data_IF_065064125013
#
_entry.id   IF_065064125013
#
_cell.length_a   1.000
_cell.length_b   1.000
_cell.length_c   1.000
_cell.angle_alpha   90.00
_cell.angle_beta   90.00
_cell.angle_gamma   90.00
#
_symmetry.space_group_name_H-M   'P 1'
#
loop_
_entity.id
_entity.type
_entity.pdbx_description
1 polymer ?
#
# COMPACT_ATOMS: atom_id res chain seq x y z
N UNK A 1 -51.02 2.86 15.16
CA UNK A 1 -49.63 2.84 14.75
C UNK A 1 -48.74 1.99 14.51
N UNK A 2 -47.99 1.84 13.56
CA UNK A 2 -46.92 0.66 13.76
C UNK A 2 -45.52 0.85 14.67
N UNK A 3 -46.24 0.25 15.83
CA UNK A 3 -44.89 -0.16 16.56
C UNK A 3 -43.58 -0.72 15.66
N UNK A 4 -42.25 0.13 15.71
CA UNK A 4 -41.15 -0.60 15.40
C UNK A 4 -41.24 -1.98 16.02
N UNK A 5 -40.45 -2.97 15.66
CA UNK A 5 -39.72 -4.49 15.76
C UNK A 5 -38.45 -3.91 15.78
N UNK A 6 -37.86 -3.78 17.25
CA UNK A 6 -36.61 -4.14 17.24
C UNK A 6 -35.79 -5.44 17.34
N UNK A 7 -34.65 -6.33 16.74
CA UNK A 7 -34.64 -7.09 16.78
C UNK A 7 -32.90 -7.44 16.45
N UNK A 8 -31.95 -8.30 17.88
CA UNK A 8 -31.06 -8.22 17.39
C UNK A 8 -30.26 -9.07 16.38
N UNK A 9 -29.77 -8.50 15.15
CA UNK A 9 -29.39 -9.13 14.17
C UNK A 9 -28.76 -10.56 14.31
N UNK A 10 -28.38 -11.16 15.23
CA UNK A 10 -27.84 -12.54 15.80
C UNK A 10 -28.83 -12.93 15.93
N UNK A 11 -30.27 -12.66 16.57
CA UNK A 11 -31.29 -13.54 17.18
C UNK A 11 -32.46 -13.34 15.81
N UNK A 12 -32.37 -12.80 14.75
CA UNK A 12 -33.34 -12.25 13.69
C UNK A 12 -33.95 -13.80 13.31
N UNK A 13 -32.68 -14.99 12.79
CA UNK A 13 -33.28 -16.60 12.61
C UNK A 13 -34.39 -17.16 13.59
N UNK A 14 -33.81 -17.46 15.00
CA UNK A 14 -34.69 -17.98 16.52
C UNK A 14 -35.60 -16.99 16.25
N UNK A 15 -35.92 -15.55 16.17
CA UNK A 15 -36.95 -14.62 15.99
C UNK A 15 -38.24 -15.31 15.05
N UNK A 16 -37.39 -15.18 13.62
CA UNK A 16 -38.12 -15.65 13.02
C UNK A 16 -38.83 -17.08 12.66
N UNK A 17 -38.38 -17.96 13.49
CA UNK A 17 -38.69 -19.23 14.01
C UNK A 17 -39.71 -19.76 14.93
N UNK A 18 -39.21 -18.26 15.54
CA UNK A 18 -40.41 -18.24 16.76
C UNK A 18 -41.82 -18.00 16.17
N UNK A 19 -42.08 -16.77 16.10
CA UNK A 19 -43.41 -16.28 15.13
C UNK A 19 -43.41 -17.28 13.66
N UNK A 20 -43.10 -18.39 13.66
CA UNK A 20 -43.85 -18.95 12.57
C UNK A 20 -43.51 -18.58 11.38
N UNK A 21 -42.99 -17.42 10.84
CA UNK A 21 -42.32 -16.90 9.54
C UNK A 21 -41.72 -17.59 8.78
N UNK A 22 -40.85 -18.82 9.55
CA UNK A 22 -40.03 -19.84 8.86
C UNK A 22 -40.07 -20.90 9.55
N UNK A 23 -40.03 -21.97 9.06
CA UNK A 23 -40.27 -23.41 9.66
C UNK A 23 -39.33 -23.68 10.27
N UNK A 24 -39.33 -24.66 11.60
CA UNK A 24 -38.44 -24.95 12.49
C UNK A 24 -37.08 -26.05 11.45
N UNK A 25 -38.45 -26.83 9.79
CA UNK A 25 -37.53 -27.77 9.53
C UNK A 25 -36.38 -26.55 8.59
N UNK A 26 -36.46 -25.51 8.46
CA UNK A 26 -35.54 -24.63 7.35
C UNK A 26 -34.60 -25.34 6.63
N UNK A 27 -33.76 -26.02 7.44
CA UNK A 27 -32.57 -26.75 7.61
C UNK A 27 -32.42 -27.57 5.82
N UNK A 28 -33.22 -28.49 6.11
CA UNK A 28 -33.83 -29.43 5.43
C UNK A 28 -34.24 -28.80 4.27
N UNK A 29 -35.26 -27.83 4.32
CA UNK A 29 -35.69 -26.84 3.56
C UNK A 29 -34.66 -26.38 2.44
N UNK A 30 -33.83 -25.72 2.92
CA UNK A 30 -33.01 -24.94 1.85
C UNK A 30 -31.86 -26.42 1.39
N UNK A 31 -31.43 -27.10 2.27
CA UNK A 31 -30.83 -28.51 1.50
C UNK A 31 -31.45 -28.83 0.49
N UNK A 32 -32.83 -28.86 0.32
CA UNK A 32 -33.70 -29.88 -1.13
C UNK A 32 -33.59 -28.54 -1.74
N UNK A 33 -34.11 -27.36 -1.53
CA UNK A 33 -34.10 -26.35 -2.74
C UNK A 33 -32.54 -26.26 -3.37
N UNK A 34 -31.32 -26.20 -2.31
CA UNK A 34 -29.55 -26.70 -2.92
C UNK A 34 -29.57 -27.84 -4.17
N UNK A 35 -30.28 -28.66 -3.65
CA UNK A 35 -30.40 -29.75 -4.79
C UNK A 35 -30.82 -29.37 -5.77
N UNK A 36 -32.00 -29.06 -5.93
CA UNK A 36 -32.69 -28.65 -7.13
C UNK A 36 -32.08 -27.50 -7.90
N UNK A 37 -31.21 -26.26 -7.20
CA UNK A 37 -30.53 -25.24 -7.63
C UNK A 37 -29.31 -26.26 -8.75
N UNK A 38 -28.40 -27.18 -8.00
CA UNK A 38 -27.48 -27.65 -8.50
C UNK A 38 -28.17 -28.71 -10.09
N UNK A 39 -29.31 -29.28 -9.70
CA UNK A 39 -30.06 -29.72 -10.70
C UNK A 39 -30.31 -28.61 -12.31
N UNK A 40 -30.94 -27.61 -11.88
CA UNK A 40 -31.23 -26.62 -12.68
C UNK A 40 -29.64 -25.77 -13.21
N UNK A 41 -28.75 -25.74 -13.01
CA UNK A 41 -27.58 -25.17 -13.08
C UNK A 41 -26.89 -25.99 -14.26
N UNK A 42 -27.65 -27.50 -14.61
CA UNK A 42 -26.66 -28.22 -15.84
C UNK A 42 -27.75 -27.52 -17.15
N UNK A 43 -29.60 -26.95 -16.73
CA UNK A 43 -30.13 -26.42 -17.81
C UNK A 43 -29.93 -25.22 -17.87
N UNK A 44 -29.18 -24.41 -17.89
CA UNK A 44 -29.13 -22.87 -17.73
C UNK A 44 -29.20 -22.61 -19.09
N UNK A 45 -29.51 -21.40 -19.97
CA UNK A 45 -29.30 -21.19 -21.26
C UNK A 45 -27.90 -20.30 -21.11
N UNK A 46 -27.51 -19.88 -22.36
CA UNK A 46 -25.92 -19.50 -22.83
C UNK A 46 -26.21 -18.00 -22.40
N UNK A 47 -25.93 -17.15 -21.20
CA UNK A 47 -26.20 -15.72 -21.16
C UNK A 47 -24.84 -15.96 -19.92
N UNK A 48 -24.25 -14.65 -20.90
CA UNK A 48 -22.71 -14.25 -20.40
C UNK A 48 -23.19 -13.67 -18.89
N UNK A 49 -24.43 -13.00 -18.76
CA UNK A 49 -24.20 -12.13 -17.39
C UNK A 49 -24.03 -13.83 -16.18
N UNK A 50 -25.20 -14.23 -16.37
CA UNK A 50 -25.79 -15.56 -15.69
C UNK A 50 -24.61 -16.38 -15.34
N UNK A 51 -23.69 -16.88 -16.47
CA UNK A 51 -22.68 -17.40 -15.94
C UNK A 51 -21.69 -16.78 -15.41
N UNK A 52 -21.32 -15.13 -15.43
CA UNK A 52 -20.46 -14.68 -14.45
C UNK A 52 -21.26 -14.48 -13.07
N UNK A 53 -22.87 -14.40 -12.88
CA UNK A 53 -23.06 -14.46 -11.65
C UNK A 53 -22.69 -15.70 -11.02
N UNK A 54 -22.78 -16.96 -11.44
CA UNK A 54 -22.62 -18.19 -10.89
C UNK A 54 -21.38 -18.73 -10.92
N UNK A 55 -20.10 -17.97 -11.55
CA UNK A 55 -18.78 -18.43 -11.29
C UNK A 55 -18.44 -17.73 -9.53
N UNK A 56 -17.73 -19.13 -8.63
CA UNK A 56 -17.10 -19.30 -7.28
C UNK A 56 -17.63 -19.00 -6.62
N UNK A 57 -19.36 -18.90 -6.77
CA UNK A 57 -20.56 -18.62 -5.53
C UNK A 57 -21.04 -19.61 -5.13
N UNK A 58 -21.44 -19.55 -3.66
CA UNK A 58 -22.63 -20.02 -3.46
C UNK A 58 -23.92 -19.42 -3.30
N UNK A 59 -24.38 -19.96 -4.05
CA UNK A 59 -26.11 -19.50 -4.64
C UNK A 59 -26.71 -19.23 -3.73
N UNK A 60 -27.63 -18.63 -3.50
CA UNK A 60 -29.01 -18.53 -2.45
C UNK A 60 -29.66 -17.86 -2.98
N UNK A 61 -31.34 -17.71 -2.29
CA UNK A 61 -32.46 -17.36 -2.99
C UNK A 61 -32.24 -15.84 -4.02
N UNK A 62 -31.54 -14.78 -3.46
CA UNK A 62 -30.98 -13.42 -4.24
C UNK A 62 -30.69 -13.87 -5.16
N UNK A 63 -29.59 -14.38 -5.81
CA UNK A 63 -28.86 -15.70 -7.07
C UNK A 63 -30.17 -15.56 -8.08
N UNK A 64 -30.83 -16.60 -6.95
CA UNK A 64 -31.97 -17.32 -8.10
C UNK A 64 -32.71 -16.26 -8.64
N UNK A 65 -32.97 -15.44 -7.30
CA UNK A 65 -33.67 -14.76 -8.30
C UNK A 65 -33.51 -13.68 -9.73
N UNK A 66 -31.99 -13.17 -9.26
CA UNK A 66 -31.42 -12.72 -10.48
C UNK A 66 -31.16 -13.38 -11.48
N UNK A 67 -30.92 -14.38 -11.33
CA UNK A 67 -31.05 -15.79 -12.87
C UNK A 67 -32.29 -15.85 -13.18
N UNK A 68 -33.51 -15.81 -12.68
CA UNK A 68 -34.73 -15.28 -13.45
C UNK A 68 -35.05 -14.18 -14.13
N UNK A 69 -34.80 -12.89 -13.53
CA UNK A 69 -34.64 -11.40 -13.98
C UNK A 69 -33.93 -11.70 -15.17
N UNK A 70 -32.79 -12.22 -14.87
CA UNK A 70 -32.23 -12.15 -16.59
C UNK A 70 -32.64 -13.24 -17.60
N UNK A 71 -32.83 -14.25 -17.20
CA UNK A 71 -33.96 -15.25 -18.34
C UNK A 71 -34.52 -14.52 -18.72
N UNK A 72 -35.74 -13.99 -17.89
CA UNK A 72 -36.86 -13.30 -18.21
C UNK A 72 -36.78 -12.14 -19.29
N UNK A 73 -34.66 -11.12 -19.22
CA UNK A 73 -34.47 -10.08 -20.02
C UNK A 73 -34.23 -11.01 -21.04
N UNK A 74 -33.88 -11.83 -21.13
CA UNK A 74 -32.99 -12.81 -22.55
C UNK A 74 -33.93 -13.00 -23.74
N UNK A 75 -35.04 -14.05 -22.54
CA UNK A 75 -35.86 -14.68 -23.54
C UNK A 75 -36.81 -13.99 -23.81
N UNK A 76 -37.26 -13.75 -25.77
CA UNK A 76 -38.53 -13.16 -25.67
C UNK A 76 -40.11 -13.72 -25.19
N UNK A 77 -40.36 -14.39 -24.36
CA UNK A 77 -41.00 -15.18 -24.12
C UNK A 77 -41.39 -15.49 -22.55
N UNK A 78 -42.20 -13.87 -22.35
CA UNK A 78 -42.49 -13.85 -21.27
C UNK A 78 -44.35 -14.41 -21.50
N UNK A 79 -44.64 -15.30 -22.11
CA UNK A 79 -45.24 -16.31 -22.64
C UNK A 79 -45.72 -16.78 -21.23
N UNK A 80 -46.91 -16.40 -20.34
CA UNK A 80 -47.35 -17.34 -19.50
C UNK A 80 -48.78 -18.06 -20.10
N UNK A 81 -48.46 -19.62 -19.80
CA UNK A 81 -50.05 -19.79 -20.01
C UNK A 81 -50.80 -19.23 -19.37
N UNK A 82 -52.32 -20.11 -19.76
CA UNK A 82 -53.54 -19.68 -19.15
C UNK A 82 -53.46 -19.70 -17.42
N UNK A 83 -52.63 -20.28 -17.21
CA UNK A 83 -52.55 -20.71 -15.78
C UNK A 83 -51.49 -20.13 -14.88
N UNK A 84 -50.96 -19.23 -15.46
CA UNK A 84 -49.97 -18.70 -15.37
C UNK A 84 -48.47 -19.10 -15.09
N UNK A 85 -48.32 -19.73 -15.88
CA UNK A 85 -46.97 -20.71 -15.85
C UNK A 85 -46.20 -20.49 -17.09
N UNK A 86 -44.89 -20.39 -17.05
CA UNK A 86 -44.08 -20.02 -17.83
C UNK A 86 -44.25 -21.14 -18.71
N UNK A 87 -43.55 -20.36 -20.21
CA UNK A 87 -43.73 -21.90 -21.72
C UNK A 87 -42.50 -22.20 -21.52
N UNK A 88 -41.31 -21.55 -21.14
CA UNK A 88 -40.03 -22.08 -21.28
C UNK A 88 -40.17 -22.99 -20.01
N UNK A 89 -39.07 -24.09 -20.05
CA UNK A 89 -38.48 -25.36 -19.64
C UNK A 89 -37.43 -24.76 -18.63
N UNK A 90 -37.05 -23.91 -18.91
CA UNK A 90 -35.89 -22.98 -18.24
C UNK A 90 -36.73 -22.25 -17.07
N UNK A 91 -37.77 -21.39 -17.59
CA UNK A 91 -38.71 -20.58 -16.16
C UNK A 91 -38.55 -20.85 -15.60
N UNK A 92 -39.85 -22.41 -15.83
CA UNK A 92 -40.52 -23.01 -15.08
C UNK A 92 -39.64 -23.81 -14.10
N UNK A 93 -38.32 -24.31 -14.47
CA UNK A 93 -37.40 -24.83 -13.34
C UNK A 93 -36.91 -23.64 -12.11
N UNK A 94 -36.39 -22.32 -12.42
CA UNK A 94 -36.41 -21.45 -11.79
C UNK A 94 -37.56 -21.11 -10.99
N UNK A 95 -38.40 -20.74 -11.80
CA UNK A 95 -39.72 -20.54 -10.81
C UNK A 95 -40.04 -21.18 -9.91
N UNK A 96 -39.87 -22.56 -9.88
CA UNK A 96 -40.37 -23.75 -8.87
C UNK A 96 -38.86 -23.76 -7.63
N UNK A 97 -38.31 -23.28 -7.86
CA UNK A 97 -36.69 -23.07 -7.00
C UNK A 97 -37.15 -21.84 -6.46
N UNK A 98 -38.10 -20.84 -6.99
CA UNK A 98 -37.85 -19.97 -6.22
C UNK A 98 -39.22 -19.72 -5.22
N UNK A 99 -40.27 -20.34 -5.81
CA UNK A 99 -41.48 -20.95 -4.74
C UNK A 99 -41.27 -21.68 -3.73
N UNK A 100 -40.23 -22.80 -4.12
CA UNK A 100 -39.96 -23.44 -2.75
C UNK A 100 -38.72 -22.72 -1.91
N UNK A 101 -37.83 -22.25 -2.17
CA UNK A 101 -37.73 -20.75 -1.40
C UNK A 101 -38.70 -19.95 -0.52
N UNK A 102 -39.81 -19.26 -1.29
CA UNK A 102 -41.03 -18.73 -0.37
C UNK A 102 -41.86 -19.24 0.20
N UNK A 103 -41.73 -20.98 -0.24
CA UNK A 103 -42.86 -21.78 0.68
C UNK A 103 -42.09 -21.88 2.38
N UNK A 104 -42.58 -21.63 3.22
CA UNK A 104 -42.10 -21.68 4.65
C UNK A 104 -41.05 -20.87 4.85
N UNK A 105 -40.54 -19.71 4.27
CA UNK A 105 -39.94 -18.58 4.52
C UNK A 105 -39.01 -18.91 4.19
N UNK A 106 -38.15 -20.20 3.46
CA UNK A 106 -36.93 -20.23 3.60
C UNK A 106 -35.47 -19.41 3.03
N UNK A 107 -36.46 -18.92 2.50
CA UNK A 107 -35.30 -17.23 1.90
C UNK A 107 -34.90 -16.39 2.93
N UNK A 108 -35.91 -15.92 4.01
CA UNK A 108 -36.13 -15.42 5.24
C UNK A 108 -34.77 -16.37 6.19
N UNK A 109 -34.91 -17.41 6.45
CA UNK A 109 -34.19 -18.17 6.63
C UNK A 109 -32.39 -17.72 6.50
N UNK A 110 -32.23 -18.24 5.15
CA UNK A 110 -31.40 -18.00 4.69
C UNK A 110 -30.86 -16.41 4.39
N UNK A 111 -31.12 -15.55 4.28
CA UNK A 111 -30.97 -14.01 4.80
C UNK A 111 -30.85 -13.42 5.65
N UNK A 112 -31.24 -14.33 6.87
CA UNK A 112 -30.79 -14.03 8.42
C UNK A 112 -29.34 -14.55 8.28
N UNK A 113 -29.29 -15.97 7.99
CA UNK A 113 -28.06 -16.68 8.05
C UNK A 113 -26.72 -15.57 7.56
N UNK A 114 -27.23 -15.34 6.50
CA UNK A 114 -25.58 -14.35 5.43
C UNK A 114 -25.52 -13.31 6.40
N UNK A 115 -26.76 -12.55 6.94
CA UNK A 115 -26.75 -11.26 7.68
C UNK A 115 -25.57 -11.36 9.01
N UNK A 116 -26.16 -12.58 9.68
CA UNK A 116 -25.31 -13.62 10.70
C UNK A 116 -24.09 -13.54 10.33
N UNK A 117 -23.55 -14.33 9.61
CA UNK A 117 -21.96 -14.77 9.53
C UNK A 117 -21.07 -13.31 8.52
N UNK A 118 -22.05 -12.67 7.70
CA UNK A 118 -21.39 -10.96 7.28
C UNK A 118 -21.16 -10.14 8.25
N UNK A 119 -22.20 -10.10 9.22
CA UNK A 119 -21.42 -9.46 10.57
C UNK A 119 -20.83 -9.54 11.57
N UNK A 120 -20.82 -10.81 11.75
CA UNK A 120 -20.41 -11.62 13.01
C UNK A 120 -18.99 -11.81 12.53
N UNK A 121 -18.85 -12.07 11.27
CA UNK A 121 -17.52 -12.74 10.92
C UNK A 121 -16.41 -12.21 9.53
N UNK A 122 -17.24 -12.25 8.60
CA UNK A 122 -17.05 -11.30 7.25
C UNK A 122 -16.27 -9.77 7.25
N UNK A 123 -17.15 -9.05 8.03
CA UNK A 123 -16.73 -7.35 8.28
C UNK A 123 -15.83 -6.92 9.10
N UNK A 124 -16.26 -7.79 10.35
CA UNK A 124 -14.81 -7.78 11.05
C UNK A 124 -13.28 -8.29 10.77
N UNK A 125 -13.32 -9.34 9.81
CA UNK A 125 -11.75 -9.92 9.35
C UNK A 125 -11.81 -9.58 8.32
N UNK A 126 -12.21 -8.42 7.71
CA UNK A 126 -11.99 -7.68 6.58
C UNK A 126 -11.56 -6.25 7.30
N UNK A 127 -12.47 -5.51 8.30
CA UNK A 127 -11.89 -4.49 9.05
C UNK A 127 -10.30 -4.66 9.68
N UNK A 128 -10.50 -6.15 9.92
CA UNK A 128 -8.96 -6.22 10.64
C UNK A 128 -7.99 -6.30 9.51
N UNK A 129 -7.92 -6.73 8.34
CA UNK A 129 -6.93 -6.80 7.15
C UNK A 129 -6.95 -5.41 6.69
N UNK A 130 -8.58 -4.60 6.42
CA UNK A 130 -7.86 -3.17 5.88
C UNK A 130 -6.94 -2.58 6.97
N UNK A 131 -6.94 -2.85 8.71
CA UNK A 131 -6.50 -2.45 9.62
C UNK A 131 -5.10 -2.47 9.58
N UNK A 132 -4.21 -3.56 9.39
CA UNK A 132 -3.13 -4.31 8.81
C UNK A 132 -2.37 -3.44 7.51
N UNK A 133 -3.29 -3.70 6.14
CA UNK A 133 -2.74 -2.85 5.43
C UNK A 133 -2.21 -1.34 5.35
N UNK A 134 -3.47 -0.73 6.15
CA UNK A 134 -3.28 0.66 6.72
C UNK A 134 -1.64 0.78 7.41
N UNK A 135 -1.39 -0.08 8.63
CA UNK A 135 -0.07 -0.01 9.45
C UNK A 135 0.67 -0.50 8.41
N UNK A 136 0.99 -1.07 7.36
CA UNK A 136 1.94 -1.59 6.65
C UNK A 136 2.24 -0.26 5.76
N UNK A 137 1.45 0.28 5.19
CA UNK A 137 1.29 1.74 4.29
C UNK A 137 2.54 2.94 5.56
N UNK A 138 1.85 2.79 6.82
CA UNK A 138 2.32 3.97 7.18
C UNK A 138 3.74 3.98 7.59
N UNK A 139 4.07 2.27 7.58
CA UNK A 139 5.33 2.37 8.18
C UNK A 139 6.22 2.19 6.89
N UNK A 140 5.73 2.13 5.47
CA UNK A 140 6.72 2.35 4.51
C UNK A 140 6.49 3.63 4.26
N UNK A 141 5.89 4.54 4.18
CA UNK A 141 5.54 6.06 4.07
C UNK A 141 6.68 6.31 5.06
N UNK A 142 6.94 6.28 5.96
CA UNK A 142 7.85 6.53 7.60
C UNK A 142 9.39 5.90 6.37
N UNK A 143 9.41 5.23 6.32
CA UNK A 143 10.94 4.68 5.79
C UNK A 143 10.99 5.30 4.60
N UNK A 144 9.74 5.67 3.71
CA UNK A 144 10.21 6.19 2.67
C UNK A 144 11.00 7.87 3.09
N UNK A 145 10.25 8.42 3.95
CA UNK A 145 10.65 9.59 4.45
C UNK A 145 12.19 9.44 5.23
N UNK A 146 12.38 8.50 5.83
CA UNK A 146 13.95 8.33 6.33
C UNK A 146 15.11 8.29 5.84
N UNK A 147 14.69 7.27 4.54
CA UNK A 147 15.80 7.47 2.90
C UNK A 147 15.80 8.64 2.11
N UNK A 148 14.43 9.31 1.85
CA UNK A 148 14.87 10.84 1.43
C UNK A 148 15.58 12.01 2.18
N UNK A 149 15.64 11.56 3.49
CA UNK A 149 16.40 12.41 4.56
C UNK A 149 17.98 12.36 4.08
N UNK A 150 18.09 10.95 4.49
CA UNK A 150 18.70 9.65 4.04
C UNK A 150 20.27 10.34 3.03
N UNK A 151 19.27 10.03 1.83
CA UNK A 151 19.63 10.98 0.44
C UNK A 151 20.28 12.04 0.56
N UNK A 152 19.40 12.89 1.00
CA UNK A 152 20.05 14.67 1.26
C UNK A 152 21.16 14.74 2.19
N UNK A 153 20.99 13.93 3.14
CA UNK A 153 22.28 14.54 4.15
C UNK A 153 23.20 13.61 3.93
N UNK A 154 23.27 12.37 2.76
CA UNK A 154 24.65 12.00 1.99
C UNK A 154 25.13 13.19 1.05
N UNK A 155 24.23 13.42 0.15
CA UNK A 155 24.54 14.35 -0.92
C UNK A 155 25.30 15.72 -0.25
N UNK A 156 24.87 16.25 0.57
CA UNK A 156 25.70 17.05 1.38
C UNK A 156 26.93 17.05 2.11
N UNK A 157 27.13 15.56 3.14
CA UNK A 157 28.51 15.12 3.41
C UNK A 157 29.01 14.85 1.96
N UNK A 158 28.67 14.41 1.03
CA UNK A 158 29.93 14.09 -0.07
C UNK A 158 30.18 15.61 -1.08
N UNK A 159 29.64 16.47 -1.03
CA UNK A 159 29.26 17.87 -1.35
C UNK A 159 30.26 18.42 -0.42
N UNK A 160 30.02 18.12 0.63
CA UNK A 160 31.29 19.06 1.92
C UNK A 160 32.72 18.39 1.67
N UNK A 161 32.89 16.85 1.40
CA UNK A 161 33.80 16.20 1.58
C UNK A 161 34.28 16.86 0.38
N UNK A 162 34.01 16.70 -0.72
CA UNK A 162 34.79 17.43 -2.26
C UNK A 162 35.32 18.67 -1.98
N UNK A 163 34.33 20.10 -1.44
CA UNK A 163 34.84 21.03 -1.27
C UNK A 163 36.04 21.09 -0.24
N UNK A 164 36.09 20.56 0.47
CA UNK A 164 37.30 20.56 1.71
C UNK A 164 38.42 19.99 0.80
N UNK A 165 38.33 19.17 0.12
CA UNK A 165 39.07 18.74 -0.73
C UNK A 165 39.98 19.38 -1.58
N UNK A 166 38.93 20.71 -2.29
CA UNK A 166 39.44 21.88 -3.05
C UNK A 166 38.81 20.89 -4.48
N UNK A 167 37.80 19.78 -5.15
CA UNK A 167 37.83 18.94 -5.83
C UNK A 167 35.65 18.81 -6.04
N UNK A 168 35.37 18.70 -7.56
CA UNK A 168 34.34 19.22 -7.78
C UNK A 168 33.63 17.96 -7.49
N UNK A 169 33.85 16.62 -7.42
CA UNK A 169 33.13 15.26 -7.02
C UNK A 169 33.19 14.33 -7.97
N UNK A 170 32.94 14.91 -9.68
CA UNK A 170 32.13 13.80 -10.84
C UNK A 170 33.59 12.97 -10.73
N UNK A 171 34.65 13.33 -11.44
CA UNK A 171 35.81 12.02 -11.29
C UNK A 171 36.80 12.58 -10.11
N UNK A 172 36.81 12.08 -8.81
CA UNK A 172 37.43 12.45 -7.51
C UNK A 172 38.76 11.60 -7.74
N UNK A 173 39.31 10.55 -8.73
CA UNK A 173 40.60 9.80 -9.05
C UNK A 173 41.29 11.00 -9.44
N UNK A 174 40.91 11.58 -11.18
CA UNK A 174 41.62 12.28 -11.91
C UNK A 174 41.51 13.87 -10.86
N UNK A 175 40.86 14.02 -10.18
CA UNK A 175 40.40 15.75 -9.92
C UNK A 175 41.69 15.32 -8.51
N UNK A 176 41.60 14.76 -7.73
CA UNK A 176 42.91 14.15 -6.61
C UNK A 176 44.04 14.32 -7.87
N UNK A 177 44.43 13.52 -8.98
CA UNK A 177 45.28 13.93 -9.14
C UNK A 177 45.99 14.78 -9.96
N UNK A 178 44.69 16.17 -10.42
CA UNK A 178 45.51 17.07 -11.10
C UNK A 178 45.65 17.90 -9.66
N UNK A 179 45.12 17.69 -8.65
CA UNK A 179 45.93 18.62 -7.64
C UNK A 179 47.71 18.13 -6.85
N UNK A 180 48.05 17.07 -7.34
CA UNK A 180 49.13 16.90 -7.36
C UNK A 180 50.16 17.06 -8.18
N UNK A 181 49.76 17.59 -9.70
CA UNK A 181 50.16 18.08 -10.51
C UNK A 181 50.51 19.28 -10.24
N UNK A 182 49.96 19.85 -9.66
CA UNK A 182 50.12 21.73 -8.99
C UNK A 182 51.00 22.02 -8.41
N UNK A 183 51.63 20.91 -7.17
CA UNK A 183 52.65 20.97 -6.38
C UNK A 183 54.03 21.03 -6.97
N UNK A 184 54.24 21.13 -8.12
CA UNK A 184 55.65 21.68 -8.13
C UNK A 184 55.83 23.01 -8.54
N UNK A 185 54.76 23.92 -9.13
CA UNK A 185 54.74 25.13 -9.15
C UNK A 185 54.71 25.61 -8.05
N UNK A 186 53.47 25.39 -7.05
CA UNK A 186 53.74 26.22 -6.22
C UNK A 186 54.98 25.60 -5.00
N UNK A 187 55.74 24.50 -5.04
CA UNK A 187 57.21 24.43 -4.18
C UNK A 187 57.75 25.61 -5.25
N UNK A 188 57.89 26.07 -6.71
CA UNK A 188 58.85 27.17 -7.54
C UNK A 188 58.27 28.46 -6.57
N UNK A 189 57.12 28.70 -6.81
CA UNK A 189 56.68 29.83 -6.05
C UNK A 189 57.36 30.36 -4.76
N UNK A 190 57.44 29.29 -4.02
CA UNK A 190 58.23 29.23 -2.49
C UNK A 190 59.63 29.48 -2.58
N UNK A 191 60.01 29.15 -3.39
CA UNK A 191 61.72 29.40 -3.91
C UNK A 191 62.27 30.23 -4.25
N UNK A 192 60.92 30.90 -5.49
CA UNK A 192 61.22 32.48 -5.81
C UNK A 192 61.18 33.35 -4.82
N UNK A 193 60.27 33.26 -3.80
CA UNK A 193 59.96 33.90 -2.64
C UNK A 193 61.05 33.95 -1.67
N UNK A 194 61.26 32.77 -1.39
CA UNK A 194 62.52 32.09 -0.32
C UNK A 194 63.67 32.94 -0.87
N UNK A 195 64.37 32.92 -2.19
CA UNK A 195 65.76 33.13 -2.86
C UNK A 195 64.94 34.54 -3.58
N UNK A 196 64.36 35.83 -2.76
CA UNK A 196 64.22 37.07 -3.39
C UNK A 196 65.18 37.98 -2.87
N UNK A 197 65.55 39.18 -3.82
CA UNK A 197 66.49 39.98 -3.14
C UNK A 197 66.39 40.93 -2.06
N UNK A 198 64.82 40.78 -2.00
CA UNK A 198 64.41 41.77 -1.50
C UNK A 198 64.31 40.49 0.49
N UNK A 199 64.16 39.45 0.70
CA UNK A 199 64.61 38.98 1.67
C UNK A 199 66.04 38.34 2.15
N UNK A 200 66.80 38.72 0.89
CA UNK A 200 68.47 38.35 1.03
C UNK A 200 68.74 39.96 2.01
N UNK A 201 68.38 40.88 1.38
CA UNK A 201 68.91 42.34 1.75
C UNK A 201 68.03 42.76 3.03
N UNK A 202 67.24 42.26 3.43
CA UNK A 202 66.76 42.03 4.97
C UNK A 202 67.16 40.95 5.93
N UNK A 203 67.59 39.86 5.56
CA UNK A 203 68.73 38.90 6.34
C UNK A 203 70.24 39.92 6.14
N UNK A 204 70.98 40.11 5.32
CA UNK A 204 71.85 41.34 5.72
C UNK A 204 72.03 42.32 6.67
N UNK A 205 70.37 42.59 6.42
CA UNK A 205 70.40 43.90 7.31
C UNK A 205 69.96 43.41 8.30
N UNK A 206 69.74 42.55 9.11
CA UNK A 206 69.70 41.80 10.37
C UNK A 206 70.87 41.71 10.66
N UNK A 207 71.64 40.75 10.05
CA UNK A 207 73.23 40.14 10.50
C UNK A 207 73.79 41.36 10.81
N UNK A 208 73.72 42.69 9.85
CA UNK A 208 74.35 43.51 9.99
C UNK A 208 74.19 44.15 11.43
N UNK A 209 72.81 44.85 11.68
CA UNK A 209 72.32 45.20 13.05
C UNK A 209 72.67 44.31 14.04
N UNK A 210 72.86 42.89 14.43
CA UNK A 210 73.43 41.72 15.26
C UNK A 210 74.52 42.13 15.48
N UNK A 211 75.32 41.88 14.18
CA UNK A 211 77.15 42.63 14.21
C UNK A 211 77.26 43.70 15.09
N UNK A 212 76.61 44.56 14.66
CA UNK A 212 76.51 45.96 15.11
C UNK A 212 76.28 46.08 16.72
N UNK A 213 75.37 45.10 17.48
CA UNK A 213 74.88 45.40 18.54
C UNK A 213 76.26 44.50 19.07
N UNK A 214 76.34 42.85 18.97
CA UNK A 214 77.12 42.27 19.85
C UNK A 214 78.59 42.75 19.48
N UNK A 215 79.04 43.53 18.42
CA UNK A 215 80.98 43.67 17.96
C UNK A 215 80.74 44.76 18.80
N UNK A 216 79.68 45.92 19.52
CA UNK A 216 80.07 46.89 20.50
C UNK A 216 80.05 46.38 21.91
N UNK A 217 80.94 46.08 22.13
CA UNK A 217 82.07 45.92 23.55
C UNK A 217 82.65 46.52 23.91
N UNK A 218 81.99 46.99 25.54
CA UNK A 218 82.72 48.39 25.87
C UNK A 218 84.39 48.84 26.13
N UNK A 219 84.82 49.82 25.63
CA UNK A 219 86.13 50.08 26.00
C UNK A 219 86.91 49.19 27.40
N UNK A 220 88.00 48.58 27.17
CA UNK A 220 88.30 48.10 28.21
C UNK A 220 88.67 49.52 29.25
N UNK A 221 88.51 48.86 30.66
CA UNK A 221 89.41 49.65 31.24
C UNK A 221 91.13 48.56 32.24
N UNK A 222 91.92 49.60 32.10
CA UNK A 222 93.00 48.96 32.53
C UNK A 222 93.47 48.04 33.77
N UNK A 223 94.13 47.54 33.70
CA UNK A 223 94.23 46.37 35.26
C UNK A 223 95.37 47.02 36.00
N UNK A 224 94.88 46.89 37.28
CA UNK A 224 95.89 46.77 38.09
C UNK A 224 96.81 45.07 39.00
#
# INVERSE_FOLDING_TARGET
EELPIDILYSKLLEWLVDRKRVSAGWQDGIRKVRDQIEQGLGQLPDVPEITDLLKGKYLHYYHCKRVMQLMEEAETGKTKNIFGQYSSAHLRTWDKILRAYEKDGLYLAEAARILIQNTTYLCPSLKKTIQQCEQQIHALDRKLGEYDKGIKDYEKKFSRSCAELGIEGKNIHQELLGLTSQLPDLYRGIEEGVCSEGLASALDYHEAVVKFLFSAEPAAEPAA
#
